data_IF_714186071090
#
_entry.id   IF_714186071090
#
_cell.length_a   1.000
_cell.length_b   1.000
_cell.length_c   1.000
_cell.angle_alpha   90.00
_cell.angle_beta   90.00
_cell.angle_gamma   90.00
#
_symmetry.space_group_name_H-M   'P 1'
#
loop_
_entity.id
_entity.type
_entity.pdbx_description
1 polymer ?
#
# COMPACT_ATOMS: atom_id res chain seq x y z
N UNK A 1 2.51 -3.01 5.28
CA UNK A 1 1.10 -2.39 5.22
C UNK A 1 0.92 -1.20 4.65
N UNK A 2 -0.40 -0.95 3.73
CA UNK A 2 -0.65 0.27 3.17
C UNK A 2 -1.53 0.47 3.98
N UNK A 3 -2.23 1.50 4.38
CA UNK A 3 -2.72 2.14 5.04
C UNK A 3 -4.13 2.28 4.26
N UNK A 4 -5.74 2.51 3.97
CA UNK A 4 -6.57 2.54 3.21
C UNK A 4 -5.96 3.91 3.09
N UNK A 5 -7.41 4.32 1.78
CA UNK A 5 -6.88 5.89 1.36
C UNK A 5 -7.76 6.66 1.88
N UNK A 6 -6.88 7.90 2.54
CA UNK A 6 -7.29 8.64 3.16
C UNK A 6 -6.68 8.72 4.46
N UNK A 7 -6.82 7.35 4.96
CA UNK A 7 -6.56 6.87 6.12
C UNK A 7 -5.46 7.45 7.82
N UNK A 8 -4.43 8.49 6.57
CA UNK A 8 -3.48 8.65 7.22
C UNK A 8 -3.78 10.82 7.64
N UNK A 9 -4.83 11.06 6.70
CA UNK A 9 -5.55 12.28 6.94
C UNK A 9 -6.32 12.38 8.04
N UNK A 10 -7.08 11.01 8.41
CA UNK A 10 -8.22 10.94 9.11
C UNK A 10 -7.40 10.93 11.06
N UNK A 11 -6.13 10.50 10.77
CA UNK A 11 -5.18 10.94 12.12
C UNK A 11 -5.41 11.85 12.69
N UNK A 12 -5.48 13.33 11.76
CA UNK A 12 -5.56 14.34 12.39
C UNK A 12 -7.11 15.18 11.84
N UNK A 13 -7.59 14.99 10.92
CA UNK A 13 -8.55 15.94 10.43
C UNK A 13 -9.80 15.06 10.71
N UNK A 14 -10.03 14.03 11.10
CA UNK A 14 -11.26 12.92 11.08
C UNK A 14 -11.17 12.80 12.54
N UNK A 15 -10.16 11.83 13.09
CA UNK A 15 -10.26 11.53 14.57
C UNK A 15 -9.43 12.53 15.31
N UNK A 16 -9.00 13.39 15.22
CA UNK A 16 -8.18 14.45 15.73
C UNK A 16 -6.87 13.46 17.04
N UNK A 17 -6.28 12.78 16.66
CA UNK A 17 -5.57 11.92 17.60
C UNK A 17 -4.49 12.72 17.16
N UNK A 18 -3.96 13.17 16.04
CA UNK A 18 -3.23 14.31 16.66
C UNK A 18 -3.33 15.76 15.52
N UNK A 19 -2.54 16.85 16.77
CA UNK A 19 -2.77 18.25 16.23
C UNK A 19 -2.34 18.63 14.72
N UNK A 20 -1.57 17.86 13.88
CA UNK A 20 -0.95 18.45 12.60
C UNK A 20 -0.79 16.58 11.60
N UNK A 21 -0.59 16.85 10.23
CA UNK A 21 -0.30 15.54 9.58
C UNK A 21 0.45 15.62 9.62
N UNK A 22 1.92 15.90 9.79
CA UNK A 22 3.36 16.07 9.74
C UNK A 22 3.52 14.52 11.22
N UNK A 23 2.63 14.96 12.77
CA UNK A 23 2.88 14.17 13.76
C UNK A 23 1.65 13.21 13.48
N UNK A 24 0.74 13.20 12.52
CA UNK A 24 -0.35 11.43 12.12
C UNK A 24 0.76 10.96 11.65
N UNK A 25 1.35 11.17 10.15
CA UNK A 25 2.21 10.82 9.41
C UNK A 25 3.15 9.83 10.09
N UNK A 26 3.74 10.34 11.28
CA UNK A 26 5.06 10.12 12.16
C UNK A 26 4.16 9.07 13.11
N UNK A 27 3.14 9.05 12.92
CA UNK A 27 2.33 8.16 14.32
C UNK A 27 2.05 6.68 13.72
N UNK A 28 1.61 7.32 12.32
CA UNK A 28 1.79 5.87 11.65
C UNK A 28 2.68 5.61 10.92
N UNK A 29 3.60 5.30 10.50
CA UNK A 29 4.62 4.70 10.26
C UNK A 29 5.40 4.05 11.48
N UNK A 30 5.32 4.92 12.93
CA UNK A 30 5.81 3.96 14.04
C UNK A 30 5.07 3.28 14.50
N UNK A 31 3.55 3.02 14.15
CA UNK A 31 2.12 2.08 14.20
C UNK A 31 2.73 0.76 13.16
N UNK A 32 3.38 1.16 12.42
CA UNK A 32 3.74 -0.38 11.10
C UNK A 32 3.55 0.37 9.84
N UNK A 33 2.84 1.24 9.65
CA UNK A 33 2.12 1.59 7.86
C UNK A 33 3.37 2.34 7.32
N UNK A 34 3.78 1.02 6.40
CA UNK A 34 4.69 1.49 5.35
C UNK A 34 4.15 2.44 4.29
N UNK A 35 3.50 2.32 3.56
CA UNK A 35 2.74 2.94 2.61
C UNK A 35 1.57 3.68 2.79
N UNK A 36 1.38 4.68 2.07
CA UNK A 36 -0.58 5.17 2.42
C UNK A 36 -0.81 5.61 1.24
N UNK A 37 -1.96 4.55 1.14
CA UNK A 37 -2.88 5.41 -0.24
C UNK A 37 -3.54 7.12 0.26
N UNK A 38 -3.27 7.78 -0.04
CA UNK A 38 -3.64 8.83 0.11
C UNK A 38 -4.10 9.74 -1.29
N UNK A 39 -5.24 11.11 -0.63
CA UNK A 39 -6.13 12.02 -1.86
C UNK A 39 -5.16 13.44 -1.46
N UNK A 40 -4.56 13.39 -0.43
CA UNK A 40 -3.16 14.83 -0.49
C UNK A 40 -2.07 14.15 0.21
N UNK A 41 -1.14 15.39 0.96
CA UNK A 41 -0.01 15.37 0.97
C UNK A 41 0.59 14.47 2.45
N UNK A 42 -0.23 13.59 3.26
CA UNK A 42 -0.07 13.44 4.32
C UNK A 42 1.43 12.45 4.68
N UNK A 43 1.72 12.11 3.43
CA UNK A 43 2.99 11.03 4.02
C UNK A 43 3.75 12.23 3.13
N UNK A 44 3.76 13.33 1.86
CA UNK A 44 5.03 14.23 2.23
C UNK A 44 5.50 15.18 3.13
N UNK A 45 4.73 15.33 4.30
CA UNK A 45 4.83 15.68 5.65
C UNK A 45 5.80 15.17 6.16
N UNK A 46 6.40 13.95 5.86
CA UNK A 46 7.58 13.12 6.59
C UNK A 46 8.68 13.31 7.04
N UNK A 47 9.19 14.27 5.49
CA UNK A 47 10.18 15.26 5.68
C UNK A 47 10.28 16.48 6.72
N UNK A 48 9.26 16.84 6.80
CA UNK A 48 9.13 17.45 7.78
C UNK A 48 8.96 17.26 9.42
N UNK A 49 8.31 16.17 9.40
CA UNK A 49 7.95 15.46 10.80
C UNK A 49 9.44 14.90 10.99
N UNK A 50 10.93 14.45 10.49
CA UNK A 50 11.65 14.06 10.70
C UNK A 50 12.49 15.45 10.92
N UNK A 51 12.41 16.85 10.45
CA UNK A 51 13.11 18.25 10.97
C UNK A 51 12.47 18.38 12.00
N UNK A 52 11.32 18.02 12.44
CA UNK A 52 10.75 18.24 13.71
C UNK A 52 10.89 17.42 14.87
N UNK A 53 12.15 16.49 14.53
CA UNK A 53 12.57 15.27 15.38
C UNK A 53 11.11 14.38 15.79
N UNK A 54 9.83 14.34 15.05
CA UNK A 54 8.98 13.24 15.61
C UNK A 54 9.14 12.37 14.89
N UNK A 55 9.87 12.10 14.18
CA UNK A 55 10.48 9.97 13.42
C UNK A 55 11.89 10.66 12.92
N UNK A 56 12.47 9.31 13.20
CA UNK A 56 13.60 9.44 12.90
C UNK A 56 13.84 8.74 11.25
N UNK A 57 14.66 9.21 10.73
CA UNK A 57 15.02 8.84 8.90
C UNK A 57 14.96 6.99 9.01
N UNK A 58 15.75 6.63 9.88
CA UNK A 58 15.80 4.93 10.38
C UNK A 58 14.68 4.32 10.49
N UNK A 59 13.29 4.81 11.11
CA UNK A 59 11.98 4.78 10.82
C UNK A 59 11.51 4.23 9.80
N UNK A 60 11.66 5.69 8.84
CA UNK A 60 11.30 5.36 7.61
C UNK A 60 12.34 4.52 6.59
N UNK A 61 13.44 4.67 6.91
CA UNK A 61 14.49 3.21 6.25
C UNK A 61 13.35 1.58 6.22
N UNK A 62 13.43 1.34 7.72
CA UNK A 62 12.28 0.10 7.52
C UNK A 62 11.34 -0.22 6.55
N UNK A 63 10.26 1.19 6.71
CA UNK A 63 8.88 1.10 5.86
C UNK A 63 9.61 1.29 4.44
N UNK A 64 10.78 1.58 3.76
CA UNK A 64 11.53 1.57 2.44
C UNK A 64 11.91 -0.20 1.66
N UNK A 65 12.38 -0.46 3.03
CA UNK A 65 13.15 -1.75 3.30
C UNK A 65 12.30 -2.69 2.92
N UNK A 66 11.03 -2.76 3.39
CA UNK A 66 10.22 -4.01 3.09
C UNK A 66 9.21 -3.62 2.38
N UNK A 67 8.90 -2.14 1.61
CA UNK A 67 8.23 -2.08 0.58
C UNK A 67 9.34 -2.90 -1.08
N UNK A 68 10.56 -2.05 -1.35
CA UNK A 68 11.61 -2.66 -2.13
C UNK A 68 11.87 -4.00 -2.16
N UNK A 69 11.46 -4.94 -0.92
CA UNK A 69 11.87 -6.43 -1.07
C UNK A 69 10.95 -7.43 -1.17
N UNK A 70 9.40 -6.68 -1.11
CA UNK A 70 8.36 -7.11 -1.67
C UNK A 70 8.48 -7.09 -3.32
N UNK A 71 9.00 -5.96 -3.68
CA UNK A 71 9.09 -5.29 -5.00
C UNK A 71 9.88 -6.48 -5.60
N UNK A 72 11.57 -6.71 -5.13
CA UNK A 72 12.20 -7.39 -5.40
C UNK A 72 11.97 -9.21 -5.46
N UNK A 73 11.08 -9.18 -4.74
CA UNK A 73 10.38 -10.70 -4.48
C UNK A 73 9.50 -10.96 -5.77
N UNK A 74 8.98 -9.52 -6.47
CA UNK A 74 7.60 -9.69 -7.35
C UNK A 74 8.98 -10.11 -8.95
N UNK A 75 9.79 -9.93 -8.85
CA UNK A 75 10.73 -9.73 -9.95
C UNK A 75 10.66 -8.29 -10.84
N UNK A 76 10.44 -7.11 -10.26
CA UNK A 76 10.50 -6.11 -10.88
C UNK A 76 11.61 -5.45 -10.88
N UNK A 77 12.75 -5.65 -10.72
CA UNK A 77 14.20 -5.44 -11.13
C UNK A 77 14.71 -6.54 -12.17
N UNK A 78 14.38 -7.40 -12.49
CA UNK A 78 15.00 -8.60 -13.26
C UNK A 78 14.36 -8.35 -14.76
N UNK A 79 15.29 -8.98 -15.27
CA UNK A 79 14.56 -9.26 -16.91
C UNK A 79 13.85 -10.03 -17.06
N UNK A 80 12.53 -9.21 -17.81
CA UNK A 80 11.15 -10.48 -17.94
C UNK A 80 11.20 -11.36 -18.17
N UNK A 81 12.60 -12.04 -19.06
CA UNK A 81 12.33 -13.54 -19.01
C UNK A 81 12.73 -14.22 -18.01
N UNK A 82 13.38 -13.92 -16.94
CA UNK A 82 13.08 -14.61 -15.39
C UNK A 82 11.94 -14.47 -14.52
N UNK A 83 10.70 -13.67 -14.71
CA UNK A 83 9.66 -13.40 -14.21
C UNK A 83 8.87 -14.40 -14.72
N UNK A 84 8.12 -14.46 -13.80
CA UNK A 84 6.93 -15.82 -13.93
C UNK A 84 5.96 -15.32 -14.83
N UNK A 85 5.92 -14.11 -13.73
CA UNK A 85 4.27 -13.40 -14.39
C UNK A 85 4.47 -12.60 -15.12
N UNK A 86 5.88 -12.43 -15.89
CA UNK A 86 5.79 -11.01 -17.38
C UNK A 86 5.37 -11.98 -18.83
N UNK A 87 5.00 -12.80 -18.78
CA UNK A 87 4.97 -14.19 -19.72
C UNK A 87 3.37 -14.16 -19.71
N UNK A 88 2.60 -13.47 -18.72
CA UNK A 88 1.35 -13.70 -18.77
C UNK A 88 0.51 -12.81 -19.70
N UNK A 89 -0.25 -13.56 -20.99
CA UNK A 89 -1.17 -13.04 -22.22
C UNK A 89 -1.93 -12.13 -21.64
N UNK A 90 -2.50 -11.26 -22.30
CA UNK A 90 -3.94 -10.29 -22.06
C UNK A 90 -5.09 -10.81 -22.50
N UNK A 91 -4.62 -12.26 -23.12
CA UNK A 91 -5.69 -13.07 -23.69
C UNK A 91 -6.25 -14.10 -21.99
N UNK A 92 -5.60 -14.10 -20.99
CA UNK A 92 -5.89 -14.34 -19.72
C UNK A 92 -6.91 -13.97 -19.38
N UNK A 93 -7.11 -12.04 -19.31
CA UNK A 93 -7.91 -11.03 -19.23
C UNK A 93 -9.19 -11.92 -19.12
N UNK A 94 -10.09 -11.99 -18.38
CA UNK A 94 -11.70 -12.63 -19.05
C UNK A 94 -11.37 -13.24 -20.12
N UNK A 95 -10.66 -14.44 -20.02
CA UNK A 95 -10.90 -15.80 -20.15
C UNK A 95 -12.19 -16.53 -19.96
N UNK A 96 -12.14 -17.58 -21.03
CA UNK A 96 -13.57 -18.86 -20.94
C UNK A 96 -13.28 -19.24 -19.39
N UNK A 97 -12.32 -19.85 -19.07
CA UNK A 97 -12.21 -20.37 -17.63
C UNK A 97 -12.44 -19.34 -16.52
N UNK A 98 -11.69 -18.36 -16.74
CA UNK A 98 -12.22 -17.12 -15.72
C UNK A 98 -13.56 -16.65 -15.92
N UNK A 99 -14.09 -16.75 -16.73
CA UNK A 99 -15.64 -16.06 -16.77
C UNK A 99 -17.02 -17.41 -16.22
N UNK A 100 -16.23 -18.52 -16.33
CA UNK A 100 -17.01 -19.97 -16.11
C UNK A 100 -16.91 -19.94 -14.51
N UNK A 101 -15.35 -19.71 -13.81
CA UNK A 101 -15.48 -19.41 -12.53
C UNK A 101 -16.17 -18.66 -11.64
N UNK A 102 -16.48 -17.24 -12.13
CA UNK A 102 -17.16 -16.64 -11.93
C UNK A 102 -18.27 -16.50 -11.79
N UNK A 103 -19.23 -17.19 -12.86
CA UNK A 103 -20.38 -17.47 -12.85
C UNK A 103 -20.82 -18.85 -11.51
N UNK A 104 -19.85 -19.39 -11.45
CA UNK A 104 -19.89 -20.89 -10.48
C UNK A 104 -20.22 -19.56 -8.87
N UNK A 105 -18.88 -18.82 -8.85
CA UNK A 105 -18.51 -18.19 -7.48
C UNK A 105 -20.09 -17.59 -7.08
N UNK A 106 -20.57 -16.45 -8.31
CA UNK A 106 -22.18 -16.20 -7.96
C UNK A 106 -22.75 -17.35 -7.43
N UNK A 107 -23.34 -18.26 -8.50
CA UNK A 107 -24.39 -19.47 -7.99
C UNK A 107 -24.08 -19.90 -6.70
N UNK A 108 -23.05 -20.18 -6.40
CA UNK A 108 -22.58 -20.74 -4.61
C UNK A 108 -22.52 -19.51 -3.54
N UNK A 109 -22.30 -17.91 -4.04
CA UNK A 109 -22.65 -17.40 -3.08
C UNK A 109 -23.97 -16.44 -2.65
N UNK A 110 -25.38 -17.34 -3.55
CA UNK A 110 -26.51 -17.26 -3.27
C UNK A 110 -26.80 -17.51 -1.76
N UNK A 111 -27.57 -16.53 -1.12
CA UNK A 111 -28.50 -16.90 -0.01
C UNK A 111 -30.03 -16.43 -0.36
N UNK A 112 -30.65 -17.56 -0.21
CA UNK A 112 -32.28 -17.47 0.03
C UNK A 112 -32.82 -17.14 1.23
#
# INVERSE_FOLDING_TARGET
MTSDCGAIDDITNGHHYTKTNAAGAAAAVKAGTDTACTFKDEYLDLAKAVRLGLISEHQIDVSVERLFTARMRLGMFDPPARVPFSSIPISENHSAAHQALSLRAARESIVL
#
